data_IF_384663719870
#
_entry.id   IF_384663719870
#
_cell.length_a   1.000
_cell.length_b   1.000
_cell.length_c   1.000
_cell.angle_alpha   90.00
_cell.angle_beta   90.00
_cell.angle_gamma   90.00
#
_symmetry.space_group_name_H-M   'P 1'
#
loop_
_entity.id
_entity.type
_entity.pdbx_description
1 polymer ?
#
# COMPACT_ATOMS: atom_id res chain seq x y z
N UNK A 1 15.51 15.67 -2.81
CA UNK A 1 15.37 15.21 -3.78
C UNK A 1 13.57 14.61 -3.43
N UNK A 2 12.77 14.35 -4.40
CA UNK A 2 11.35 14.01 -4.55
C UNK A 2 11.07 12.56 -4.00
N UNK A 3 9.53 12.76 -3.11
CA UNK A 3 9.47 11.29 -2.54
C UNK A 3 9.68 10.26 -3.09
N UNK A 4 8.73 10.64 -4.60
CA UNK A 4 9.21 9.43 -6.00
C UNK A 4 10.21 9.24 -6.51
N UNK A 5 11.49 10.36 -6.58
CA UNK A 5 12.72 9.87 -6.66
C UNK A 5 13.30 8.79 -5.70
N UNK A 6 13.13 9.25 -4.86
CA UNK A 6 13.68 8.41 -3.78
C UNK A 6 13.04 6.68 -3.86
N UNK A 7 11.95 6.97 -4.02
CA UNK A 7 11.33 5.50 -4.24
C UNK A 7 11.76 5.23 -4.76
N UNK A 8 11.61 5.33 -6.39
CA UNK A 8 12.46 4.13 -7.47
C UNK A 8 13.52 4.48 -7.73
N UNK A 9 14.54 5.24 -6.36
CA UNK A 9 16.26 4.80 -6.63
C UNK A 9 16.50 3.42 -5.06
N UNK A 10 15.40 3.44 -4.33
CA UNK A 10 15.92 2.53 -3.48
C UNK A 10 14.84 1.09 -3.85
N UNK A 11 13.73 1.25 -4.25
CA UNK A 11 13.14 0.03 -4.57
C UNK A 11 12.89 -0.60 -6.15
N UNK A 12 12.71 -1.58 -6.50
CA UNK A 12 12.97 -1.95 -7.69
C UNK A 12 11.06 -2.38 -8.00
N UNK A 13 10.71 -2.29 -9.41
CA UNK A 13 9.16 -2.53 -9.48
C UNK A 13 9.22 -4.06 -10.05
N UNK A 14 8.19 -4.83 -9.45
CA UNK A 14 8.30 -6.29 -8.79
C UNK A 14 7.10 -6.60 -8.85
N UNK A 15 6.98 -7.86 -8.40
CA UNK A 15 5.22 -8.16 -7.65
C UNK A 15 4.98 -9.09 -6.51
N UNK A 16 4.38 -9.33 -6.05
CA UNK A 16 3.72 -9.62 -4.59
C UNK A 16 3.74 -11.14 -5.13
N UNK A 17 4.22 -12.83 -4.63
CA UNK A 17 4.10 -13.72 -4.88
C UNK A 17 2.53 -14.16 -4.87
N UNK A 18 1.51 -13.84 -4.24
CA UNK A 18 -0.27 -13.87 -3.99
C UNK A 18 -0.43 -13.55 -4.89
N UNK A 19 0.19 -12.30 -5.36
CA UNK A 19 -0.73 -11.41 -6.61
C UNK A 19 -0.06 -10.97 -7.77
N UNK A 20 1.00 -11.74 -8.64
CA UNK A 20 1.68 -11.41 -9.91
C UNK A 20 1.14 -10.74 -10.74
N UNK A 21 -0.43 -10.02 -10.89
CA UNK A 21 -1.38 -9.45 -11.55
C UNK A 21 -0.95 -8.14 -11.28
N UNK A 22 -0.04 -7.75 -9.95
CA UNK A 22 -0.20 -6.42 -9.52
C UNK A 22 1.26 -5.91 -9.89
N UNK A 23 1.57 -4.71 -10.37
CA UNK A 23 3.20 -4.28 -10.10
C UNK A 23 3.41 -3.08 -9.02
N UNK A 24 4.38 -3.63 -8.61
CA UNK A 24 4.85 -2.79 -7.27
C UNK A 24 6.41 -2.07 -7.07
N UNK A 25 6.53 -1.30 -6.68
CA UNK A 25 7.36 -0.49 -6.39
C UNK A 25 8.17 -1.55 -4.87
N UNK A 26 8.59 -2.56 -5.00
CA UNK A 26 9.05 -3.03 -3.59
C UNK A 26 10.71 -2.96 -3.50
N UNK A 27 11.06 -3.08 -2.19
CA UNK A 27 12.55 -3.59 -1.90
C UNK A 27 12.91 -5.05 -2.00
N UNK A 28 14.29 -4.99 -2.42
CA UNK A 28 14.61 -6.64 -2.82
C UNK A 28 16.29 -6.65 -2.40
N UNK A 29 16.64 -7.40 -2.25
CA UNK A 29 18.02 -7.68 -2.04
C UNK A 29 18.83 -7.02 -2.83
N UNK A 30 18.62 -6.57 -3.52
CA UNK A 30 19.54 -5.89 -5.05
C UNK A 30 19.27 -4.20 -4.69
N UNK A 31 18.23 -3.80 -3.81
CA UNK A 31 17.95 -2.46 -3.67
C UNK A 31 18.30 -1.29 -2.23
N UNK A 32 18.71 -0.50 -2.14
CA UNK A 32 19.26 -0.06 -1.02
C UNK A 32 18.74 0.06 0.18
N UNK A 33 17.36 0.05 0.22
CA UNK A 33 16.10 -0.26 1.31
C UNK A 33 16.46 -1.64 2.18
N UNK A 34 16.63 -2.34 1.54
CA UNK A 34 16.63 -3.56 2.07
C UNK A 34 17.75 -3.98 3.26
N UNK A 35 19.02 -2.96 3.14
CA UNK A 35 19.72 -3.10 3.98
C UNK A 35 19.85 -1.92 4.54
N UNK A 36 18.61 -1.44 4.55
CA UNK A 36 18.75 0.10 6.01
C UNK A 36 18.32 -0.21 7.29
N UNK A 37 19.41 0.00 7.70
CA UNK A 37 19.57 0.16 9.09
C UNK A 37 19.03 1.33 9.75
N UNK A 38 18.16 1.34 11.09
CA UNK A 38 17.64 1.85 11.65
C UNK A 38 18.27 3.26 11.86
N UNK A 39 19.65 3.23 12.56
CA UNK A 39 20.48 4.32 11.87
C UNK A 39 20.83 4.95 11.15
N UNK A 40 21.15 4.39 9.66
CA UNK A 40 21.07 4.65 8.33
C UNK A 40 19.35 5.91 8.38
N UNK A 41 18.15 4.90 8.47
CA UNK A 41 16.62 5.85 8.47
C UNK A 41 16.75 7.02 9.01
N UNK A 42 17.67 7.11 10.59
CA UNK A 42 17.55 8.06 11.28
C UNK A 42 18.71 9.67 10.71
N UNK A 43 19.42 8.89 9.99
CA UNK A 43 20.12 10.07 9.28
C UNK A 43 19.41 10.72 8.46
N UNK A 44 18.29 10.09 7.82
CA UNK A 44 17.54 10.86 6.92
C UNK A 44 16.34 11.29 7.12
N UNK A 45 15.66 11.03 8.64
CA UNK A 45 15.08 11.37 9.36
C UNK A 45 13.85 10.54 9.11
N UNK A 46 13.59 9.32 8.78
CA UNK A 46 13.00 8.64 7.86
C UNK A 46 12.60 7.39 9.18
N UNK A 47 10.85 7.29 8.63
CA UNK A 47 10.52 5.89 9.35
C UNK A 47 10.76 4.27 8.98
N UNK A 48 10.78 3.46 9.73
CA UNK A 48 10.84 2.18 8.55
C UNK A 48 10.26 1.95 7.91
N UNK A 49 11.00 1.81 6.24
CA UNK A 49 9.77 1.46 4.85
C UNK A 49 8.40 0.34 5.07
N UNK A 50 8.00 0.61 6.38
CA UNK A 50 7.20 -0.43 5.73
C UNK A 50 5.85 -0.67 4.83
N UNK A 51 5.86 0.57 4.07
CA UNK A 51 5.67 0.57 1.74
C UNK A 51 6.47 -0.05 1.49
N UNK A 52 7.91 -0.64 1.80
CA UNK A 52 8.69 -0.85 0.62
C UNK A 52 8.46 -2.34 0.55
N UNK A 53 7.33 -2.52 1.53
CA UNK A 53 7.35 -4.44 1.66
C UNK A 53 5.77 -4.97 1.03
N UNK A 54 5.41 -5.67 0.76
CA UNK A 54 4.14 -6.82 0.26
C UNK A 54 3.67 -7.69 1.65
N UNK A 55 3.05 -7.07 2.40
CA UNK A 55 2.88 -7.96 3.22
C UNK A 55 2.28 -9.16 3.39
N UNK A 56 2.25 -10.31 4.02
CA UNK A 56 0.90 -11.31 3.85
C UNK A 56 -0.27 -11.05 3.79
N UNK A 57 -0.90 -10.39 4.79
CA UNK A 57 -2.09 -9.67 4.99
C UNK A 57 -2.84 -9.29 3.69
N UNK A 58 -1.71 -8.15 3.78
CA UNK A 58 -2.05 -7.11 2.28
C UNK A 58 -2.31 -7.93 1.17
N UNK A 59 -1.56 -9.17 1.11
CA UNK A 59 -1.08 -9.74 0.13
C UNK A 59 -2.64 -11.17 -0.33
N UNK A 60 -3.13 -11.71 0.82
CA UNK A 60 -4.15 -12.14 1.39
C UNK A 60 -5.34 -11.45 1.23
N UNK A 61 -5.58 -10.00 1.15
CA UNK A 61 -6.92 -9.79 0.59
C UNK A 61 -6.80 -9.28 -0.69
N UNK A 62 -5.38 -8.59 -0.88
CA UNK A 62 -5.60 -8.35 -2.47
C UNK A 62 -6.14 -9.98 -3.21
N UNK A 63 -5.39 -11.16 -3.30
CA UNK A 63 -5.92 -11.96 -4.01
C UNK A 63 -7.00 -12.68 -3.68
N UNK A 64 -7.74 -12.37 -2.56
CA UNK A 64 -9.24 -12.87 -2.31
C UNK A 64 -9.89 -12.10 -3.12
N UNK A 65 -9.54 -10.69 -3.19
CA UNK A 65 -10.50 -9.70 -3.58
C UNK A 65 -10.45 -9.81 -5.20
N UNK A 66 -9.32 -9.89 -5.73
CA UNK A 66 -9.04 -10.07 -7.67
C UNK A 66 -9.72 -11.44 -7.29
N UNK A 67 -10.12 -12.26 -6.63
CA UNK A 67 -10.85 -13.59 -6.86
C UNK A 67 -12.25 -14.40 -6.46
N UNK A 68 -12.61 -12.81 -5.99
CA UNK A 68 -14.06 -12.64 -5.44
C UNK A 68 -14.90 -10.85 -6.12
N UNK A 69 -14.58 -10.14 -6.78
CA UNK A 69 -14.82 -9.05 -6.93
C UNK A 69 -16.13 -8.42 -6.95
N UNK A 70 -16.84 -9.52 -6.81
CA UNK A 70 -18.15 -9.16 -6.48
C UNK A 70 -18.25 -8.30 -4.82
N UNK A 71 -17.44 -8.57 -4.16
CA UNK A 71 -17.08 -8.12 -3.01
C UNK A 71 -16.89 -6.80 -3.00
N UNK A 72 -16.31 -6.13 -3.99
CA UNK A 72 -16.20 -4.54 -3.89
C UNK A 72 -16.55 -3.62 -4.92
N UNK A 73 -16.91 -4.99 -6.09
CA UNK A 73 -17.96 -3.89 -7.08
C UNK A 73 -18.84 -3.17 -6.68
N UNK A 74 -19.06 -2.11 -7.17
CA UNK A 74 -19.69 -0.76 -7.49
C UNK A 74 -19.76 0.01 -5.68
N UNK A 75 -18.55 -0.30 -4.55
CA UNK A 75 -18.87 0.12 -3.58
C UNK A 75 -17.66 1.15 -3.02
N UNK A 76 -17.57 1.73 -2.25
CA UNK A 76 -16.66 2.71 -1.53
C UNK A 76 -15.87 1.86 -0.49
N UNK A 77 -15.00 1.96 -0.68
CA UNK A 77 -13.86 0.57 0.02
C UNK A 77 -12.52 1.57 0.50
N UNK A 78 -11.80 1.16 1.92
CA UNK A 78 -11.07 2.33 2.28
C UNK A 78 -9.82 0.99 2.25
N UNK A 79 -9.00 1.04 2.14
CA UNK A 79 -7.49 0.55 2.54
C UNK A 79 -7.13 1.16 3.90
N UNK A 80 -7.35 0.63 5.47
CA UNK A 80 -6.76 0.86 6.18
C UNK A 80 -4.65 0.76 6.13
N UNK A 81 -4.36 1.84 6.96
CA UNK A 81 -2.43 1.49 6.96
C UNK A 81 -2.07 0.42 5.00
N UNK A 82 -2.57 0.88 4.67
CA UNK A 82 -2.16 0.49 2.90
C UNK A 82 -0.92 0.01 2.79
N UNK A 83 0.12 0.13 3.70
CA UNK A 83 1.66 0.29 2.87
C UNK A 83 1.74 0.44 1.62
N UNK A 84 2.31 -0.91 0.86
CA UNK A 84 2.51 -0.70 -0.85
C UNK A 84 1.25 -0.76 -1.58
N UNK A 85 -0.13 -0.47 -0.69
CA UNK A 85 -1.57 -0.07 -1.46
C UNK A 85 -1.75 -1.28 -1.93
N UNK A 86 -1.04 -2.81 -2.00
CA UNK A 86 -1.74 -3.61 -2.85
C UNK A 86 -3.41 -4.34 -2.83
N UNK A 87 -3.58 -4.01 -1.92
CA UNK A 87 -5.03 -4.47 -1.57
C UNK A 87 -6.55 -3.32 -2.23
N UNK A 88 -6.11 -1.83 -1.74
CA UNK A 88 -6.46 -0.70 -2.71
C UNK A 88 -6.53 -1.08 -4.12
N UNK A 89 -5.02 -1.61 -5.02
CA UNK A 89 -4.92 -2.00 -6.17
C UNK A 89 -6.00 -2.67 -6.48
N UNK A 90 -5.97 -3.69 -5.83
CA UNK A 90 -7.06 -5.19 -6.40
C UNK A 90 -7.92 -4.44 -6.02
N UNK A 91 -8.66 -3.99 -4.81
CA UNK A 91 -9.78 -3.55 -4.76
C UNK A 91 -10.12 -2.72 -6.17
N UNK A 92 -9.42 -1.76 -6.43
CA UNK A 92 -10.22 -0.80 -7.96
C UNK A 92 -9.89 -1.62 -8.94
N UNK A 93 -8.83 -2.69 -9.44
CA UNK A 93 -8.84 -3.08 -10.30
C UNK A 93 -10.40 -4.25 -10.11
N UNK A 94 -10.51 -4.73 -8.90
CA UNK A 94 -11.98 -5.95 -8.94
C UNK A 94 -13.48 -4.75 -9.32
N UNK A 95 -13.19 -3.63 -9.30
CA UNK A 95 -14.12 -2.83 -9.81
C UNK A 95 -15.00 -1.70 -8.14
N UNK A 96 -14.32 -1.41 -7.85
CA UNK A 96 -14.28 -0.76 -6.56
C UNK A 96 -14.67 0.83 -7.55
N UNK A 97 -15.79 1.29 -6.45
CA UNK A 97 -16.77 2.54 -7.41
C UNK A 97 -15.58 3.84 -6.77
N UNK A 98 -15.17 3.46 -5.70
CA UNK A 98 -14.26 4.51 -4.65
C UNK A 98 -13.14 3.92 -4.23
N UNK A 99 -12.43 4.03 -4.35
CA UNK A 99 -11.09 3.27 -3.31
C UNK A 99 -10.53 4.05 -3.27
N UNK A 100 -10.27 4.26 -1.28
CA UNK A 100 -9.21 5.28 -0.91
C UNK A 100 -8.19 4.37 -0.13
N UNK A 101 -7.03 4.54 -0.05
CA UNK A 101 -5.90 4.18 1.03
C UNK A 101 -5.24 5.05 1.59
N UNK A 102 -5.73 4.93 3.17
CA UNK A 102 -5.13 5.94 4.39
C UNK A 102 -3.70 5.42 4.79
N UNK A 103 -2.80 6.49 5.44
CA UNK A 103 -1.54 6.10 5.40
C UNK A 103 -1.42 7.07 6.27
N UNK A 104 -0.40 6.90 7.37
CA UNK A 104 0.66 7.97 8.33
C UNK A 104 1.74 8.64 7.46
N UNK A 105 2.45 7.37 7.07
CA UNK A 105 3.59 7.71 5.95
C UNK A 105 3.69 8.57 4.93
N UNK A 106 4.40 10.17 4.80
CA UNK A 106 4.06 10.40 3.07
C UNK A 106 4.90 9.72 2.39
N UNK A 107 5.73 8.74 2.83
CA UNK A 107 6.44 8.16 1.88
C UNK A 107 5.87 6.56 1.26
N UNK A 108 4.80 6.28 2.15
CA UNK A 108 3.67 5.23 1.92
C UNK A 108 2.78 5.64 0.66
N UNK A 109 2.05 6.77 1.12
CA UNK A 109 0.88 8.14 0.45
C UNK A 109 1.29 8.12 -1.11
N UNK A 110 3.10 8.04 -1.13
CA UNK A 110 3.87 8.60 -2.81
C UNK A 110 3.58 7.06 -3.12
N UNK A 111 4.45 5.87 -2.46
CA UNK A 111 4.46 4.37 -2.75
C UNK A 111 2.66 3.69 -3.33
N UNK A 112 2.04 4.14 -2.50
CA UNK A 112 0.49 3.93 -3.28
C UNK A 112 0.32 4.22 -4.67
N UNK A 113 0.28 5.62 -4.74
CA UNK A 113 0.41 6.57 -5.51
C UNK A 113 1.30 6.16 -7.34
N UNK A 114 2.81 6.17 -7.11
CA UNK A 114 3.23 5.42 -7.75
C UNK A 114 2.82 3.63 -8.59
N UNK A 115 2.50 2.73 -7.14
CA UNK A 115 1.92 1.76 -7.55
C UNK A 115 0.65 1.83 -8.47
N UNK A 116 -0.14 2.29 -8.19
CA UNK A 116 -1.54 2.50 -8.42
C UNK A 116 -1.30 2.81 -9.88
N UNK A 117 -0.77 4.09 -10.42
CA UNK A 117 -0.72 4.41 -11.76
C UNK A 117 0.23 3.18 -12.79
N UNK A 118 1.48 2.69 -11.92
CA UNK A 118 1.90 1.21 -12.68
C UNK A 118 1.07 0.20 -13.27
N UNK A 119 -0.48 0.40 -12.32
CA UNK A 119 -1.95 -0.54 -12.90
C UNK A 119 -2.85 0.09 -13.37
N UNK A 120 -2.78 1.16 -13.75
CA UNK A 120 -3.74 1.91 -14.56
C UNK A 120 -5.39 1.62 -13.12
N UNK A 121 -4.75 2.02 -11.88
CA UNK A 121 -5.70 1.86 -11.04
C UNK A 121 -6.44 2.88 -10.56
N UNK A 122 -7.28 3.28 -10.20
CA UNK A 122 -7.81 4.75 -9.12
C UNK A 122 -7.83 4.98 -7.78
N UNK A 123 -6.91 5.09 -6.86
CA UNK A 123 -6.85 4.85 -5.85
C UNK A 123 -6.67 6.34 -5.54
N UNK A 124 -7.56 6.86 -4.55
CA UNK A 124 -7.57 8.12 -3.68
C UNK A 124 -6.80 7.96 -2.55
N UNK A 125 -5.87 8.74 -1.99
CA UNK A 125 -4.72 8.40 -1.36
C UNK A 125 -5.12 9.71 -0.10
N UNK A 126 -5.18 9.00 1.60
CA UNK A 126 -5.60 10.21 2.42
C UNK A 126 -4.40 9.91 3.72
N UNK A 127 -3.70 11.27 3.66
CA UNK A 127 -2.89 11.22 4.53
C UNK A 127 -3.26 11.65 6.00
N UNK A 128 -2.97 10.95 6.82
CA UNK A 128 -3.33 10.85 8.37
C UNK A 128 -3.95 9.70 9.27
N UNK A 129 -4.62 10.01 10.32
CA UNK A 129 -5.09 9.29 10.74
C UNK A 129 -6.39 9.23 11.02
N UNK A 130 -7.23 8.14 10.25
CA UNK A 130 -9.00 7.96 10.38
C UNK A 130 -9.86 7.08 11.75
N UNK A 131 -8.85 6.81 12.54
CA UNK A 131 -9.62 6.26 13.38
C UNK A 131 -9.96 7.54 14.30
N UNK A 132 -11.61 7.05 14.91
CA UNK A 132 -12.57 7.97 15.32
C UNK A 132 -12.99 8.94 14.46
N UNK A 133 -12.80 9.03 13.09
CA UNK A 133 -13.71 9.56 12.24
C UNK A 133 -14.78 8.75 11.60
N UNK A 134 -15.70 9.67 11.28
CA UNK A 134 -17.06 9.43 10.86
C UNK A 134 -16.67 8.11 9.59
N UNK A 135 -17.65 6.67 9.44
CA UNK A 135 -17.58 5.74 8.49
C UNK A 135 -18.52 6.35 7.26
N UNK A 136 -17.68 6.70 6.34
CA UNK A 136 -17.97 6.89 4.77
C UNK A 136 -18.16 5.73 3.99
N UNK A 137 -16.88 4.78 4.52
CA UNK A 137 -16.99 3.20 3.52
C UNK A 137 -17.66 2.29 3.56
N UNK A 138 -18.52 1.63 2.39
CA UNK A 138 -19.05 0.67 2.58
C UNK A 138 -18.14 -0.99 2.97
N UNK A 139 -16.84 -0.82 2.75
CA UNK A 139 -16.00 -2.13 2.98
C UNK A 139 -14.45 -1.31 3.68
N UNK A 140 -14.18 -1.50 4.36
CA UNK A 140 -12.55 -1.53 4.98
C UNK A 140 -11.80 -2.91 4.91
N UNK A 141 -10.84 -2.14 4.57
CA UNK A 141 -9.97 -3.42 4.32
C UNK A 141 -8.53 -3.29 5.48
N UNK A 142 -8.65 -4.19 5.83
CA UNK A 142 -7.20 -4.00 7.20
C UNK A 142 -6.17 -5.32 7.10
N UNK A 143 -5.16 -5.07 6.59
CA UNK A 143 -3.98 -6.16 6.33
C UNK A 143 -3.44 -6.22 7.54
N UNK A 144 -2.04 -6.14 7.45
CA UNK A 144 -0.98 -6.33 8.39
C UNK A 144 -1.46 -5.02 9.81
N UNK A 145 -2.31 -4.86 10.30
CA UNK A 145 -2.52 -3.56 11.32
C UNK A 145 -2.42 -4.37 12.71
N UNK A 146 -2.76 -5.29 13.21
CA UNK A 146 -2.52 -5.90 14.50
C UNK A 146 -1.33 -6.45 14.71
N UNK A 147 -0.48 -6.03 14.91
CA UNK A 147 1.34 -6.13 14.90
C UNK A 147 1.59 -5.32 16.21
N UNK A 148 0.70 -4.55 16.57
CA UNK A 148 1.77 -3.79 18.08
C UNK A 148 0.40 -4.10 18.92
N UNK A 149 0.98 -4.04 20.41
CA UNK A 149 -0.07 -4.09 21.69
C UNK A 149 -0.55 -2.53 21.81
N UNK A 150 -2.18 -1.95 22.30
CA UNK A 150 -2.12 -1.09 22.49
C UNK A 150 -1.50 -0.37 23.89
#
# INVERSE_FOLDING_TARGET
MKASEFIRAHTAQSFAPLVPEIKLYLASQITPIWYATEEWLATLNLNPPFWAFAWPGGQALARYLLDNPALVRGKRVLDFAAGCGVAAIAAALSGGAQVEAAELDELAIEAIRLNAAANGARVATFAGDLVGEPCRWDLILCGDVCYEAA
#
